data_IF_192890365781
#
_entry.id   IF_192890365781
#
_cell.length_a   1.000
_cell.length_b   1.000
_cell.length_c   1.000
_cell.angle_alpha   90.00
_cell.angle_beta   90.00
_cell.angle_gamma   90.00
#
_symmetry.space_group_name_H-M   'P 1'
#
loop_
_entity.id
_entity.type
_entity.pdbx_description
1 polymer ?
#
# COMPACT_ATOMS: atom_id res chain seq x y z
N UNK A 1 18.50 -20.03 40.01
CA UNK A 1 18.71 -21.17 39.33
C UNK A 1 17.24 -20.41 37.88
N UNK A 2 17.93 -20.79 36.53
CA UNK A 2 17.02 -19.90 35.69
C UNK A 2 16.33 -20.87 35.34
N UNK A 3 14.53 -20.28 34.52
CA UNK A 3 14.02 -21.09 33.88
C UNK A 3 12.98 -20.09 33.23
N UNK A 4 13.02 -19.39 32.34
CA UNK A 4 12.15 -18.18 31.41
C UNK A 4 11.02 -19.68 30.78
N UNK A 5 10.18 -19.81 30.73
CA UNK A 5 9.14 -20.43 30.08
C UNK A 5 8.71 -19.87 29.16
N UNK A 6 8.39 -20.62 27.91
CA UNK A 6 7.70 -19.66 26.55
C UNK A 6 6.54 -20.70 26.66
N UNK A 7 5.65 -19.78 25.29
CA UNK A 7 4.38 -19.83 24.44
C UNK A 7 3.08 -19.98 25.81
N UNK A 8 2.24 -19.24 25.14
CA UNK A 8 1.10 -19.55 24.28
C UNK A 8 0.35 -18.15 23.04
N UNK A 9 0.54 -18.43 22.42
CA UNK A 9 -0.57 -17.53 21.61
C UNK A 9 -1.77 -17.77 21.68
N UNK A 10 -2.79 -17.11 21.90
CA UNK A 10 -4.12 -17.15 22.03
C UNK A 10 -4.53 -16.33 20.61
N UNK A 11 -4.98 -17.05 20.18
CA UNK A 11 -5.73 -16.38 18.36
C UNK A 11 -6.92 -15.71 19.05
N UNK A 12 -7.60 -14.76 19.37
CA UNK A 12 -8.77 -14.00 19.94
C UNK A 12 -8.99 -13.12 18.68
N UNK A 13 -9.81 -13.67 17.45
CA UNK A 13 -10.35 -12.62 16.63
C UNK A 13 -11.00 -11.58 17.45
N UNK A 14 -10.57 -10.45 16.95
CA UNK A 14 -11.03 -9.04 18.02
C UNK A 14 -11.57 -8.74 16.39
N UNK A 15 -13.20 -8.92 16.66
CA UNK A 15 -14.33 -7.85 15.81
C UNK A 15 -14.03 -6.32 15.82
N UNK A 16 -14.05 -5.65 14.86
CA UNK A 16 -14.49 -4.28 14.33
C UNK A 16 -14.05 -3.31 15.93
N UNK A 17 -12.53 -3.32 16.05
CA UNK A 17 -12.00 -2.19 16.76
C UNK A 17 -12.39 -1.17 15.78
N UNK A 18 -13.24 0.36 16.22
CA UNK A 18 -13.41 1.49 15.81
C UNK A 18 -11.65 1.91 15.97
N UNK A 19 -10.62 1.99 15.56
CA UNK A 19 -9.48 2.31 14.96
C UNK A 19 -9.62 3.10 14.17
N UNK A 20 -10.08 4.43 15.02
CA UNK A 20 -10.32 5.73 14.38
C UNK A 20 -8.54 5.93 14.07
N UNK A 21 -7.98 5.65 12.91
CA UNK A 21 -6.50 5.66 12.44
C UNK A 21 -6.65 7.20 11.66
N UNK A 22 -6.55 7.99 12.44
CA UNK A 22 -5.96 9.45 12.35
C UNK A 22 -4.26 9.07 12.30
N UNK A 23 -3.70 7.99 11.49
CA UNK A 23 -2.72 7.85 11.24
C UNK A 23 -2.77 9.47 10.28
N UNK A 24 -2.55 10.43 11.33
CA UNK A 24 -1.50 11.74 10.89
C UNK A 24 -0.02 11.24 9.98
N UNK A 25 -0.45 11.34 8.67
CA UNK A 25 0.85 11.16 7.59
C UNK A 25 1.37 12.25 8.43
N UNK A 26 2.68 11.44 9.04
CA UNK A 26 3.65 12.22 9.68
C UNK A 26 4.03 13.05 8.43
N UNK A 27 3.76 14.44 8.47
CA UNK A 27 3.95 15.58 7.71
C UNK A 27 4.91 15.32 6.25
N UNK A 28 4.05 14.81 5.54
CA UNK A 28 4.72 14.52 4.72
C UNK A 28 4.95 12.61 3.70
N UNK A 29 4.56 12.17 4.05
CA UNK A 29 4.29 10.39 3.87
C UNK A 29 2.79 9.90 4.29
N UNK A 30 2.09 9.31 3.15
CA UNK A 30 0.88 8.57 3.47
C UNK A 30 1.09 7.25 3.22
N UNK A 31 0.01 6.51 3.94
CA UNK A 31 -0.28 4.81 4.70
C UNK A 31 -0.90 4.67 2.96
N UNK A 32 -0.59 3.48 2.74
CA UNK A 32 -1.37 2.67 1.05
C UNK A 32 -1.24 0.95 2.11
N UNK A 33 -1.92 0.77 1.92
CA UNK A 33 -2.69 -0.73 2.13
C UNK A 33 -2.82 -1.75 0.61
N UNK A 34 -2.43 -2.53 1.06
CA UNK A 34 -2.23 -3.36 -0.36
C UNK A 34 -3.36 -4.49 -0.04
N UNK A 35 -3.74 -5.15 -1.47
CA UNK A 35 -5.01 -6.42 -1.18
C UNK A 35 -4.74 -7.35 -0.04
N UNK A 36 -3.36 -7.83 0.00
CA UNK A 36 -2.94 -9.05 1.12
C UNK A 36 -3.14 -7.95 2.89
N UNK A 37 -3.29 -6.64 2.82
CA UNK A 37 -3.41 -6.25 4.38
C UNK A 37 -2.07 -5.84 4.73
N UNK A 38 -1.04 -5.71 3.51
CA UNK A 38 -0.03 -4.98 4.47
C UNK A 38 0.22 -3.54 4.37
N UNK A 39 0.83 -2.44 4.90
CA UNK A 39 0.96 -1.27 5.01
C UNK A 39 2.39 -0.94 4.54
N UNK A 40 2.12 -0.01 3.55
CA UNK A 40 3.64 0.61 2.96
C UNK A 40 3.55 2.66 3.28
N UNK A 41 4.46 3.01 4.19
CA UNK A 41 4.61 4.76 4.08
C UNK A 41 5.36 4.94 2.61
N UNK A 42 4.54 5.72 2.11
CA UNK A 42 5.51 6.40 0.84
C UNK A 42 4.98 7.60 1.14
N UNK A 43 6.28 8.39 0.84
CA UNK A 43 6.60 10.16 0.47
C UNK A 43 5.34 10.57 -0.28
N UNK A 44 4.96 11.57 0.26
CA UNK A 44 3.85 12.29 -0.30
C UNK A 44 4.49 12.91 -2.03
N UNK A 45 5.73 12.99 -2.05
CA UNK A 45 6.23 13.67 -3.37
C UNK A 45 6.62 12.63 -4.26
N UNK A 46 6.17 11.05 -3.77
CA UNK A 46 6.31 10.39 -5.61
C UNK A 46 4.72 10.17 -5.31
N UNK A 47 3.93 10.69 -4.67
CA UNK A 47 2.38 10.53 -5.48
C UNK A 47 2.00 11.09 -6.97
N UNK A 48 3.07 11.83 -7.08
CA UNK A 48 2.93 13.06 -8.55
C UNK A 48 3.65 12.09 -9.67
N UNK A 49 4.54 10.73 -8.82
CA UNK A 49 5.00 10.17 -10.24
C UNK A 49 3.70 9.55 -11.03
N UNK A 50 3.91 9.09 -12.41
CA UNK A 50 2.62 8.09 -13.16
C UNK A 50 2.57 6.45 -12.58
N UNK A 51 3.34 6.35 -12.22
CA UNK A 51 2.92 4.84 -11.46
C UNK A 51 2.14 5.11 -10.23
N UNK A 52 2.14 5.61 -9.26
CA UNK A 52 0.94 6.08 -8.33
C UNK A 52 0.05 6.92 -8.89
N UNK A 53 -0.10 7.83 -9.78
CA UNK A 53 -1.14 8.42 -9.92
C UNK A 53 -2.08 7.24 -11.11
N UNK A 54 -1.47 6.19 -11.71
CA UNK A 54 -2.43 5.53 -12.16
C UNK A 54 -2.39 4.39 -11.30
N UNK A 55 -1.80 3.50 -10.30
CA UNK A 55 -2.43 2.70 -9.46
C UNK A 55 -3.18 3.69 -8.17
N UNK A 56 -3.37 4.61 -7.86
CA UNK A 56 -4.69 5.16 -7.35
C UNK A 56 -5.91 5.88 -8.12
N UNK A 57 -5.49 5.89 -9.59
CA UNK A 57 -6.84 5.53 -10.31
C UNK A 57 -7.33 4.34 -10.22
N UNK A 58 -6.56 3.46 -10.46
CA UNK A 58 -7.39 1.68 -10.34
C UNK A 58 -7.82 1.24 -9.04
N UNK A 59 -6.86 2.42 -8.23
CA UNK A 59 -7.99 1.82 -6.09
C UNK A 59 -9.17 2.75 -6.39
N UNK A 60 -8.98 4.04 -6.93
CA UNK A 60 -10.69 4.70 -6.95
C UNK A 60 -11.48 4.05 -7.55
N UNK A 61 -11.22 3.65 -8.80
CA UNK A 61 -12.31 2.85 -9.44
C UNK A 61 -12.74 1.85 -8.90
N UNK A 62 -11.58 0.41 -8.45
CA UNK A 62 -11.69 -0.52 -7.48
C UNK A 62 -12.74 -0.59 -6.23
N UNK A 63 -12.43 0.57 -5.58
CA UNK A 63 -12.66 0.67 -4.36
C UNK A 63 -13.58 1.71 -3.94
N UNK A 64 -13.39 2.78 -4.58
CA UNK A 64 -14.37 3.94 -4.84
C UNK A 64 -13.50 5.14 -3.38
N UNK A 65 -14.42 5.98 -3.35
CA UNK A 65 -14.02 6.76 -1.95
C UNK A 65 -14.59 6.18 -0.75
N UNK A 66 -13.69 5.28 0.08
CA UNK A 66 -14.11 4.68 1.06
C UNK A 66 -13.75 5.99 2.49
N UNK A 67 -15.04 6.51 3.43
CA UNK A 67 -14.66 7.75 3.30
C UNK A 67 -13.80 7.30 4.93
N UNK A 68 -13.26 6.33 5.28
CA UNK A 68 -12.12 5.82 6.21
C UNK A 68 -10.63 6.38 6.06
N UNK A 69 -10.54 6.62 4.63
CA UNK A 69 -9.16 7.65 4.68
C UNK A 69 -7.87 6.84 4.56
N UNK A 70 -8.30 5.49 4.24
CA UNK A 70 -6.87 4.50 3.85
C UNK A 70 -7.23 4.12 2.15
N UNK A 71 -6.29 4.32 1.72
CA UNK A 71 -5.87 4.01 0.33
C UNK A 71 -5.59 2.56 0.16
N UNK A 72 -6.33 1.85 -0.75
CA UNK A 72 -6.15 0.51 -0.52
C UNK A 72 -5.44 0.53 -2.24
N UNK A 73 -4.35 0.13 -2.47
CA UNK A 73 -3.70 -0.17 -4.01
C UNK A 73 -4.36 -1.70 -4.10
N UNK A 74 -4.67 -1.99 -5.49
CA UNK A 74 -5.37 -3.22 -6.18
C UNK A 74 -4.16 -3.89 -6.70
N UNK A 75 -2.96 -4.04 -5.23
CA UNK A 75 -1.84 -4.54 -6.12
C UNK A 75 -1.27 -5.61 -4.84
N UNK A 76 -0.73 -6.49 -5.09
CA UNK A 76 -0.17 -7.54 -3.86
C UNK A 76 0.92 -6.62 -3.44
N UNK A 77 1.86 -7.58 -1.68
CA UNK A 77 2.55 -6.34 -1.24
C UNK A 77 4.07 -6.50 -2.30
N UNK A 78 4.06 -7.19 -2.98
CA UNK A 78 5.29 -7.89 -4.30
C UNK A 78 5.46 -6.54 -4.98
N UNK A 79 4.19 -6.71 -5.67
CA UNK A 79 3.88 -5.56 -6.72
C UNK A 79 4.56 -3.96 -5.91
N UNK A 80 3.83 -3.57 -4.45
CA UNK A 80 4.10 -2.53 -4.63
C UNK A 80 5.80 -2.32 -3.76
N UNK A 81 6.45 -3.34 -3.02
CA UNK A 81 7.87 -3.43 -3.04
C UNK A 81 8.67 -3.43 -4.25
N UNK A 82 8.40 -4.00 -5.29
CA UNK A 82 8.59 -3.53 -7.00
C UNK A 82 8.61 -1.91 -7.22
N UNK A 83 7.49 -1.49 -6.96
CA UNK A 83 7.81 0.08 -7.21
C UNK A 83 8.06 1.26 -6.50
N UNK A 84 7.99 0.75 -5.29
CA UNK A 84 9.18 1.25 -4.59
C UNK A 84 10.84 1.35 -4.90
N UNK A 85 11.12 0.10 -5.43
CA UNK A 85 12.53 -0.30 -5.34
C UNK A 85 12.50 0.84 -6.96
N UNK A 86 12.06 0.88 -7.70
CA UNK A 86 11.66 1.39 -8.98
C UNK A 86 11.80 3.33 -8.72
N UNK A 87 11.45 3.56 -7.96
CA UNK A 87 11.39 4.62 -7.45
C UNK A 87 12.31 5.16 -6.67
N UNK A 88 13.04 4.19 -5.77
CA UNK A 88 14.46 4.82 -4.94
C UNK A 88 15.40 5.03 -6.09
N UNK A 89 15.35 4.10 -7.27
CA UNK A 89 16.45 3.62 -8.53
C UNK A 89 16.63 5.10 -9.42
N UNK A 90 15.52 5.52 -9.03
CA UNK A 90 15.00 6.86 -10.46
C UNK A 90 14.82 5.86 -11.58
N UNK A 91 13.80 4.86 -11.67
CA UNK A 91 13.81 4.22 -12.94
C UNK A 91 13.59 5.23 -14.56
N UNK A 92 14.21 4.34 -15.58
CA UNK A 92 13.71 5.08 -16.70
C UNK A 92 12.28 4.93 -17.05
N UNK A 93 11.86 5.94 -17.86
CA UNK A 93 10.62 6.19 -18.63
C UNK A 93 10.18 5.21 -19.10
N UNK A 94 11.09 4.31 -19.72
CA UNK A 94 10.49 3.13 -20.54
C UNK A 94 10.47 2.06 -19.36
N UNK A 95 10.77 1.62 -18.54
CA UNK A 95 10.68 1.17 -17.47
C UNK A 95 9.29 1.25 -16.50
N UNK A 96 8.92 2.86 -16.25
CA UNK A 96 7.69 3.32 -16.11
C UNK A 96 6.35 2.61 -16.71
N UNK A 97 6.82 3.00 -18.35
CA UNK A 97 5.58 2.74 -19.09
C UNK A 97 5.31 1.21 -19.17
N UNK A 98 6.35 0.05 -18.89
CA UNK A 98 6.32 -1.19 -18.92
C UNK A 98 5.60 -1.58 -18.28
N UNK A 99 5.68 -1.41 -16.87
CA UNK A 99 5.39 -1.29 -15.66
C UNK A 99 3.75 -0.98 -16.04
N UNK A 100 3.81 -0.21 -15.99
CA UNK A 100 2.54 0.71 -16.13
C UNK A 100 1.69 0.36 -17.09
N UNK A 101 1.69 -0.44 -18.02
CA UNK A 101 1.63 -1.45 -19.25
C UNK A 101 0.95 -2.51 -18.91
N UNK A 102 1.66 -3.37 -17.97
CA UNK A 102 1.84 -4.48 -16.95
C UNK A 102 0.37 -4.49 -16.67
N UNK A 103 0.36 -3.04 -15.52
CA UNK A 103 -0.39 -3.28 -14.76
C UNK A 103 -2.12 -2.77 -14.81
N UNK A 104 -2.15 -1.54 -15.74
CA UNK A 104 -3.41 -1.19 -16.46
C UNK A 104 -3.30 -2.34 -17.58
N UNK A 105 -4.33 -3.18 -17.41
CA UNK A 105 -5.11 -4.06 -18.13
C UNK A 105 -6.08 -3.75 -18.02
N UNK A 106 -6.98 -2.74 -18.87
CA UNK A 106 -8.44 -2.48 -18.82
C UNK A 106 -9.02 -3.87 -19.21
N UNK A 107 -9.80 -4.39 -18.23
CA UNK A 107 -10.80 -5.60 -18.44
C UNK A 107 -11.45 -5.36 -19.64
N UNK A 108 -11.01 -5.60 -20.85
CA UNK A 108 -12.04 -6.12 -21.91
C UNK A 108 -13.04 -6.64 -21.67
#
# INVERSE_FOLDING_TARGET
MAALGRKQLSWEAAKGADECCTSVAGKGHCVMNTVDGRHFEVPLVHLSNNIFIELLQMSHEEFGFASDGRITIPCDAAVMEYVMCLLRRSASAEIERSFLSTIAVPCQ
#
